data_IF_443053492941
#
_entry.id   IF_443053492941
#
_cell.length_a   1.000
_cell.length_b   1.000
_cell.length_c   1.000
_cell.angle_alpha   90.00
_cell.angle_beta   90.00
_cell.angle_gamma   90.00
#
_symmetry.space_group_name_H-M   'P 1'
#
loop_
_entity.id
_entity.type
_entity.pdbx_description
1 polymer ?
#
# COMPACT_ATOMS: atom_id res chain seq x y z
N UNK A 1 -58.97 30.09 27.84
CA UNK A 1 -58.36 31.29 27.02
C UNK A 1 -56.86 31.14 27.78
N UNK A 2 -56.18 29.61 26.73
CA UNK A 2 -55.20 29.05 26.82
C UNK A 2 -53.65 29.76 26.40
N UNK A 3 -52.91 30.02 27.47
CA UNK A 3 -51.95 30.88 27.53
C UNK A 3 -50.74 30.00 26.64
N UNK A 4 -50.35 30.58 25.54
CA UNK A 4 -49.48 29.71 24.30
C UNK A 4 -48.00 29.80 24.44
N UNK A 5 -47.93 30.40 25.39
CA UNK A 5 -46.13 30.98 25.77
C UNK A 5 -44.87 30.36 26.86
N UNK A 6 -45.42 28.65 26.93
CA UNK A 6 -44.58 27.88 27.70
C UNK A 6 -43.83 27.64 26.76
N UNK A 7 -43.02 28.27 26.20
CA UNK A 7 -41.66 27.85 25.37
C UNK A 7 -40.49 27.02 26.27
N UNK A 8 -40.58 26.00 26.87
CA UNK A 8 -39.47 25.00 26.87
C UNK A 8 -37.92 25.64 26.61
N UNK A 9 -36.95 26.27 27.76
CA UNK A 9 -35.95 26.20 27.71
C UNK A 9 -35.18 24.77 27.85
N UNK A 10 -35.03 24.44 26.99
CA UNK A 10 -34.27 23.35 26.52
C UNK A 10 -32.83 24.12 26.24
N UNK A 11 -32.38 23.70 27.75
CA UNK A 11 -30.43 23.87 27.34
C UNK A 11 -30.13 23.24 26.19
N UNK A 12 -29.75 23.63 25.15
CA UNK A 12 -28.90 23.02 24.01
C UNK A 12 -27.73 23.02 24.70
N UNK A 13 -27.05 21.70 25.08
CA UNK A 13 -25.81 21.31 25.38
C UNK A 13 -24.95 21.12 24.13
N UNK A 14 -24.38 22.19 23.88
CA UNK A 14 -23.12 22.33 22.90
C UNK A 14 -22.26 21.20 23.18
N UNK A 15 -22.52 19.80 22.70
CA UNK A 15 -20.87 18.58 22.72
C UNK A 15 -19.89 19.41 21.94
N UNK A 16 -18.44 19.24 23.15
CA UNK A 16 -17.35 19.90 22.16
C UNK A 16 -16.94 19.18 20.95
N UNK A 17 -16.98 19.36 19.99
CA UNK A 17 -16.32 18.73 18.70
C UNK A 17 -14.99 17.71 18.97
N UNK A 18 -15.07 16.85 18.26
CA UNK A 18 -13.78 16.20 18.73
C UNK A 18 -12.72 16.77 17.52
N UNK A 19 -12.01 17.57 18.03
CA UNK A 19 -10.51 18.19 17.60
C UNK A 19 -9.65 17.15 17.51
N UNK A 20 -10.08 16.01 16.03
CA UNK A 20 -8.97 15.28 15.65
C UNK A 20 -7.67 16.04 15.58
N UNK A 21 -7.04 16.12 16.47
CA UNK A 21 -5.11 15.86 16.05
C UNK A 21 -5.53 15.48 14.83
N UNK A 22 -4.88 16.14 13.93
CA UNK A 22 -4.22 15.89 12.53
C UNK A 22 -3.04 15.00 12.77
N UNK A 23 -2.89 13.80 12.53
CA UNK A 23 -1.41 13.18 12.04
C UNK A 23 -1.54 13.25 10.67
N UNK A 24 -0.54 14.46 10.37
CA UNK A 24 -0.53 14.89 9.18
C UNK A 24 1.12 14.24 9.25
N UNK A 25 0.61 13.29 8.69
CA UNK A 25 1.90 12.25 8.49
C UNK A 25 2.45 12.59 7.28
N UNK A 26 3.96 13.25 7.51
CA UNK A 26 4.60 14.22 6.43
C UNK A 26 4.97 13.16 5.56
N UNK A 27 4.84 12.86 4.60
CA UNK A 27 4.82 12.06 3.51
C UNK A 27 5.29 13.52 2.22
N UNK A 28 6.41 13.84 2.39
CA UNK A 28 7.23 14.83 1.66
C UNK A 28 6.87 14.06 0.72
N UNK A 29 6.45 15.29 -0.55
CA UNK A 29 6.49 15.01 -2.40
C UNK A 29 7.65 14.95 -2.62
N UNK A 30 7.85 13.52 -2.84
CA UNK A 30 8.88 12.88 -3.92
C UNK A 30 8.32 12.21 -5.52
N UNK A 31 7.68 13.52 -5.74
CA UNK A 31 6.98 12.85 -7.35
C UNK A 31 8.38 12.83 -8.36
N UNK A 32 8.59 12.33 -9.03
CA UNK A 32 9.10 11.97 -9.73
C UNK A 32 10.13 13.12 -10.50
N UNK A 33 11.46 13.63 -10.33
CA UNK A 33 11.82 14.74 -10.61
C UNK A 33 13.89 14.67 -10.36
N UNK A 34 14.31 14.18 -11.46
CA UNK A 34 15.33 14.40 -11.73
C UNK A 34 16.13 13.40 -10.48
N UNK A 35 17.36 11.89 -10.96
CA UNK A 35 17.77 11.81 -10.57
C UNK A 35 19.25 13.13 -10.30
N UNK A 36 19.40 14.03 -9.38
CA UNK A 36 20.28 14.35 -9.04
C UNK A 36 21.30 13.59 -8.60
N UNK A 37 22.25 12.89 -9.77
CA UNK A 37 23.46 12.59 -9.22
C UNK A 37 24.67 13.66 -8.62
N UNK A 38 25.30 14.34 -7.36
CA UNK A 38 25.70 14.74 -7.02
C UNK A 38 27.15 14.89 -8.03
N UNK A 39 27.46 15.80 -9.01
CA UNK A 39 28.80 15.55 -9.29
C UNK A 39 29.65 16.31 -7.84
N UNK A 40 30.43 14.90 -7.42
CA UNK A 40 31.79 15.52 -6.91
C UNK A 40 32.75 16.04 -8.20
N UNK A 41 32.60 17.67 -8.05
CA UNK A 41 33.66 17.89 -9.33
C UNK A 41 34.88 17.30 -8.65
N UNK A 42 35.86 16.52 -8.83
CA UNK A 42 37.35 16.27 -8.80
C UNK A 42 38.17 17.22 -9.39
N UNK A 43 38.56 18.38 -9.21
CA UNK A 43 39.39 19.25 -9.74
C UNK A 43 40.34 18.48 -10.43
N UNK A 44 40.87 17.31 -10.59
CA UNK A 44 42.18 17.00 -11.17
C UNK A 44 41.95 15.77 -11.97
N UNK A 45 41.11 15.96 -12.63
CA UNK A 45 40.49 14.06 -13.44
C UNK A 45 39.66 13.69 -14.16
N UNK A 46 40.65 14.08 -15.75
CA UNK A 46 39.78 14.13 -17.31
C UNK A 46 39.12 13.02 -17.40
N UNK A 47 37.78 12.70 -16.96
CA UNK A 47 36.58 11.78 -17.17
C UNK A 47 35.60 12.28 -17.51
N UNK A 48 34.97 12.41 -19.26
CA UNK A 48 34.16 12.76 -19.31
C UNK A 48 32.60 11.81 -19.11
N UNK A 49 32.27 12.93 -18.41
CA UNK A 49 30.63 12.49 -17.41
C UNK A 49 29.75 12.30 -18.63
N UNK A 50 29.13 10.87 -18.96
CA UNK A 50 28.36 10.51 -19.62
C UNK A 50 26.92 11.27 -19.98
N UNK A 51 26.47 12.36 -20.66
CA UNK A 51 25.11 12.83 -20.74
C UNK A 51 24.02 11.77 -21.07
N UNK A 52 23.31 11.79 -19.84
CA UNK A 52 22.39 11.01 -19.43
C UNK A 52 21.05 10.03 -21.06
N UNK A 53 21.63 10.59 -22.13
CA UNK A 53 20.78 10.12 -23.74
C UNK A 53 21.53 8.74 -23.73
N UNK A 54 22.59 8.70 -23.46
CA UNK A 54 23.10 7.12 -23.85
C UNK A 54 23.33 6.18 -23.36
N UNK A 55 22.13 5.89 -22.21
CA UNK A 55 21.82 4.67 -21.68
C UNK A 55 20.47 4.11 -22.40
N UNK A 56 20.13 3.13 -22.84
CA UNK A 56 19.75 2.36 -23.68
C UNK A 56 18.67 1.77 -22.46
N UNK A 57 17.37 1.91 -22.94
CA UNK A 57 16.10 1.84 -21.69
C UNK A 57 16.82 0.69 -21.38
N UNK A 58 16.97 0.09 -19.54
CA UNK A 58 16.97 -0.77 -19.15
C UNK A 58 15.92 -1.84 -19.51
N UNK A 59 16.81 -2.86 -20.33
CA UNK A 59 15.77 -4.18 -20.76
C UNK A 59 15.33 -4.70 -19.27
N UNK A 60 14.14 -5.80 -19.74
CA UNK A 60 13.77 -6.87 -18.37
C UNK A 60 14.60 -7.39 -17.60
N UNK A 61 15.72 -7.87 -18.38
CA UNK A 61 16.75 -8.76 -17.71
C UNK A 61 17.82 -7.53 -17.06
N UNK A 62 17.95 -6.59 -17.41
CA UNK A 62 18.60 -5.52 -16.35
C UNK A 62 18.13 -5.01 -15.33
N UNK A 63 16.77 -4.82 -15.72
CA UNK A 63 16.05 -4.78 -14.25
C UNK A 63 15.86 -5.54 -13.06
N UNK A 64 15.46 -7.07 -13.76
CA UNK A 64 15.86 -8.14 -12.54
C UNK A 64 17.01 -8.37 -12.22
N UNK A 65 18.27 -7.96 -13.25
CA UNK A 65 19.56 -8.05 -12.64
C UNK A 65 19.98 -6.29 -11.44
N UNK A 66 19.41 -5.76 -11.48
CA UNK A 66 19.45 -4.25 -10.68
C UNK A 66 18.62 -4.95 -9.85
N UNK A 67 17.01 -5.25 -9.78
CA UNK A 67 16.43 -5.68 -8.67
C UNK A 67 17.87 -6.65 -7.68
N UNK A 68 18.30 -7.67 -8.45
CA UNK A 68 19.15 -8.74 -7.53
C UNK A 68 20.05 -7.47 -6.90
N UNK A 69 21.03 -6.99 -7.65
CA UNK A 69 21.80 -6.23 -6.79
C UNK A 69 21.59 -5.11 -5.50
N UNK A 70 20.42 -4.56 -5.98
CA UNK A 70 19.59 -4.05 -4.98
C UNK A 70 19.15 -4.15 -4.01
N UNK A 71 18.63 -5.59 -3.82
CA UNK A 71 18.22 -6.74 -2.77
C UNK A 71 19.38 -7.51 -1.97
N UNK A 72 21.07 -7.28 -2.48
CA UNK A 72 21.86 -7.37 -1.58
C UNK A 72 21.77 -8.59 -1.36
N UNK A 73 21.62 -9.76 -1.76
CA UNK A 73 21.94 -11.17 -1.34
C UNK A 73 22.89 -11.81 -1.59
N UNK A 74 24.10 -12.35 -2.21
CA UNK A 74 24.92 -12.92 -2.95
C UNK A 74 25.00 -14.20 -2.67
N UNK A 75 26.21 -15.03 -3.66
CA UNK A 75 25.73 -16.18 -4.05
C UNK A 75 24.99 -17.38 -4.32
N UNK A 76 25.73 -17.93 -5.53
CA UNK A 76 24.49 -18.99 -6.19
C UNK A 76 23.70 -20.22 -5.11
N UNK A 77 23.89 -19.79 -3.65
CA UNK A 77 23.55 -21.07 -2.94
C UNK A 77 22.67 -20.17 -1.61
N UNK A 78 22.36 -19.17 -1.83
CA UNK A 78 21.65 -18.54 -0.43
C UNK A 78 20.50 -17.74 -0.74
N UNK A 79 19.64 -17.57 -1.73
CA UNK A 79 18.28 -17.43 -2.13
C UNK A 79 17.44 -17.86 -1.77
N UNK A 80 17.19 -18.87 -0.86
CA UNK A 80 16.04 -19.55 -1.12
C UNK A 80 14.91 -18.62 0.02
N UNK A 81 15.07 -17.70 -0.11
CA UNK A 81 14.02 -16.96 0.08
C UNK A 81 13.71 -15.74 -0.42
N UNK A 82 12.86 -15.68 -1.39
CA UNK A 82 12.64 -14.54 -2.26
C UNK A 82 11.03 -13.84 -1.71
N UNK A 83 10.94 -12.12 -1.63
CA UNK A 83 10.45 -11.32 -0.74
C UNK A 83 10.03 -10.46 -2.17
N UNK A 84 8.29 -10.37 -2.26
CA UNK A 84 8.04 -9.51 -3.52
C UNK A 84 7.20 -8.34 -2.92
N UNK A 85 7.67 -7.80 -2.79
CA UNK A 85 6.64 -6.11 -2.28
C UNK A 85 6.08 -5.81 -3.54
N UNK A 86 4.77 -5.22 -3.89
CA UNK A 86 3.92 -4.56 -4.76
C UNK A 86 3.47 -3.68 -4.17
N UNK A 87 3.08 -2.57 -5.29
CA UNK A 87 2.09 -1.03 -4.88
C UNK A 87 1.49 -1.11 -6.00
N UNK A 88 0.20 -1.33 -5.92
CA UNK A 88 -0.60 -0.31 -6.58
C UNK A 88 -1.21 0.56 -6.27
N UNK A 89 -1.57 1.87 -7.01
CA UNK A 89 -2.59 3.14 -6.94
C UNK A 89 -3.30 3.09 -8.29
N UNK A 90 -4.16 3.53 -8.30
CA UNK A 90 -5.51 3.69 -9.21
C UNK A 90 -6.05 4.99 -8.49
N UNK A 91 -6.09 5.96 -9.59
CA UNK A 91 -7.55 6.83 -9.58
C UNK A 91 -8.32 7.07 -10.34
N UNK A 92 -9.59 7.22 -10.06
CA UNK A 92 -10.93 6.90 -10.69
C UNK A 92 -11.80 8.48 -10.72
N UNK A 93 -11.95 8.89 -11.60
CA UNK A 93 -12.91 10.11 -11.51
C UNK A 93 -14.22 9.69 -12.13
N UNK A 94 -15.81 9.50 -11.54
CA UNK A 94 -16.86 9.34 -11.70
C UNK A 94 -17.18 10.79 -11.80
N UNK A 95 -18.65 10.66 -12.50
CA UNK A 95 -19.65 11.33 -12.52
C UNK A 95 -21.24 10.80 -11.53
N UNK A 96 -21.10 9.60 -11.26
CA UNK A 96 -22.25 8.71 -10.75
C UNK A 96 -21.33 7.93 -9.34
N UNK A 97 -20.88 8.37 -8.57
CA UNK A 97 -20.39 7.66 -7.39
C UNK A 97 -21.82 6.37 -6.93
N UNK A 98 -22.48 6.80 -6.58
CA UNK A 98 -24.11 5.83 -5.66
C UNK A 98 -24.42 5.01 -7.09
N UNK A 99 -24.05 5.50 -8.52
CA UNK A 99 -24.94 4.64 -9.30
C UNK A 99 -26.58 4.78 -9.23
N UNK A 100 -26.73 5.95 -9.44
CA UNK A 100 -27.68 6.28 -9.20
C UNK A 100 -28.24 6.96 -10.25
N UNK A 101 -30.15 7.35 -10.59
CA UNK A 101 -30.25 7.73 -12.15
C UNK A 101 -30.39 9.41 -11.72
N UNK A 102 -30.59 9.53 -10.82
CA UNK A 102 -30.58 11.08 -10.43
C UNK A 102 -31.05 11.33 -8.41
N UNK A 103 -30.33 11.91 -7.35
CA UNK A 103 -29.54 12.95 -8.46
C UNK A 103 -27.85 12.25 -8.44
N UNK A 104 -27.13 12.44 -9.42
CA UNK A 104 -26.17 12.19 -9.97
C UNK A 104 -25.12 12.95 -8.84
N UNK A 105 -23.85 12.07 -8.39
CA UNK A 105 -22.99 12.98 -7.36
C UNK A 105 -21.25 12.35 -8.19
N UNK A 106 -20.71 13.32 -8.67
CA UNK A 106 -19.65 13.24 -8.94
C UNK A 106 -18.53 12.98 -7.99
N UNK A 107 -17.44 11.79 -7.81
CA UNK A 107 -16.15 12.11 -7.32
C UNK A 107 -15.11 11.50 -7.84
N UNK A 108 -14.32 11.80 -6.89
CA UNK A 108 -12.83 11.26 -7.36
C UNK A 108 -12.34 10.06 -6.12
N UNK A 109 -12.06 8.58 -6.36
CA UNK A 109 -11.82 7.58 -5.66
C UNK A 109 -10.51 7.62 -6.03
N UNK A 110 -9.87 7.23 -5.02
CA UNK A 110 -8.48 6.67 -5.08
C UNK A 110 -8.30 4.99 -4.12
N UNK A 111 -7.17 4.23 -4.78
CA UNK A 111 -7.47 2.66 -4.35
C UNK A 111 -6.14 2.11 -4.07
N UNK A 112 -5.80 2.02 -3.28
CA UNK A 112 -4.38 2.04 -2.85
C UNK A 112 -4.32 0.31 -2.20
N UNK A 113 -3.38 -0.41 -3.31
CA UNK A 113 -3.43 -1.46 -2.72
C UNK A 113 -1.95 -1.92 -2.82
N UNK A 114 -1.14 -1.89 -1.43
CA UNK A 114 -0.33 -2.74 -1.02
C UNK A 114 -0.31 -4.05 -1.20
N UNK A 115 0.96 -4.28 -1.38
CA UNK A 115 1.29 -6.28 -1.41
C UNK A 115 2.35 -6.91 -1.27
N UNK A 116 2.00 -7.91 -0.56
CA UNK A 116 3.72 -8.87 0.16
C UNK A 116 3.42 -10.08 0.03
N UNK A 117 4.79 -10.81 -0.85
CA UNK A 117 4.33 -11.93 -0.94
C UNK A 117 5.77 -12.59 -0.94
N UNK A 118 5.77 -13.73 0.04
CA UNK A 118 6.96 -14.24 0.66
C UNK A 118 6.93 -15.75 0.00
N UNK A 119 7.97 -16.51 -0.53
CA UNK A 119 8.48 -17.68 -0.71
C UNK A 119 9.47 -18.03 -0.60
N UNK A 120 9.66 -18.98 0.18
CA UNK A 120 10.55 -19.89 1.31
C UNK A 120 10.65 -21.32 -0.15
N UNK A 121 12.06 -21.70 -0.44
CA UNK A 121 12.21 -23.06 -0.38
C UNK A 121 13.59 -23.27 -0.11
N UNK A 122 13.89 -24.12 0.95
CA UNK A 122 14.57 -24.56 1.67
C UNK A 122 14.46 -25.97 1.85
N UNK A 123 15.72 -26.77 1.97
CA UNK A 123 15.39 -28.26 2.35
C UNK A 123 14.88 -28.61 3.61
N UNK A 124 14.45 -27.68 4.31
CA UNK A 124 13.90 -27.97 5.81
C UNK A 124 12.27 -27.03 6.37
N UNK A 125 11.81 -26.29 5.00
CA UNK A 125 10.65 -25.03 5.24
C UNK A 125 10.52 -24.74 3.65
N UNK A 126 9.50 -25.10 3.05
CA UNK A 126 8.37 -24.74 1.94
C UNK A 126 7.51 -23.55 2.15
N UNK A 127 7.39 -22.58 1.88
CA UNK A 127 6.24 -21.40 2.71
C UNK A 127 6.09 -20.29 0.97
N UNK A 128 4.97 -20.24 1.12
CA UNK A 128 4.02 -19.35 0.28
C UNK A 128 2.92 -18.54 1.35
N UNK A 129 3.87 -16.99 0.94
CA UNK A 129 2.22 -16.43 2.21
C UNK A 129 2.46 -14.95 1.28
N UNK A 130 1.06 -14.78 1.31
CA UNK A 130 0.65 -13.48 0.41
C UNK A 130 -0.60 -12.30 1.27
N UNK A 131 -0.01 -11.32 1.35
CA UNK A 131 -0.81 -10.03 1.85
C UNK A 131 -1.33 -9.77 0.97
N UNK A 132 -2.55 -8.87 0.95
CA UNK A 132 -2.71 -7.96 -0.12
C UNK A 132 -4.10 -6.90 0.80
N UNK A 133 -3.77 -6.12 1.65
CA UNK A 133 -4.57 -5.09 1.76
C UNK A 133 -4.77 -3.84 0.41
N UNK A 134 -6.13 -4.00 0.88
CA UNK A 134 -6.95 -2.58 -0.29
C UNK A 134 -7.36 -1.34 0.51
N UNK A 135 -7.30 -0.32 0.16
CA UNK A 135 -8.00 0.85 0.38
C UNK A 135 -8.39 1.70 -0.50
N UNK A 136 -9.83 1.87 -0.15
CA UNK A 136 -10.71 2.84 -1.27
C UNK A 136 -10.92 3.95 -0.70
N UNK A 137 -10.54 5.04 -1.36
CA UNK A 137 -10.90 6.17 -0.54
C UNK A 137 -11.55 7.57 -1.41
N UNK A 138 -12.73 8.41 -0.88
CA UNK A 138 -13.51 8.81 -1.87
C UNK A 138 -13.63 10.33 -1.28
N UNK A 139 -12.87 10.85 -2.46
CA UNK A 139 -12.64 12.70 -2.21
C UNK A 139 -14.00 13.42 -1.47
N UNK A 140 -15.31 12.65 -1.57
CA UNK A 140 -16.51 13.49 -1.52
C UNK A 140 -17.70 12.48 -0.50
N UNK A 141 -17.47 11.29 -0.94
CA UNK A 141 -18.55 10.28 -0.35
C UNK A 141 -17.63 9.33 0.26
N UNK A 142 -16.96 10.11 1.48
CA UNK A 142 -16.43 9.38 2.86
C UNK A 142 -17.11 8.32 3.37
N UNK A 143 -18.33 8.24 3.56
CA UNK A 143 -19.13 7.25 3.75
C UNK A 143 -18.48 5.68 2.90
N UNK A 144 -18.10 5.61 1.91
CA UNK A 144 -17.90 4.78 1.13
C UNK A 144 -16.39 4.16 1.08
N UNK A 145 -15.66 5.20 1.85
CA UNK A 145 -14.25 4.44 1.89
C UNK A 145 -14.29 3.28 2.87
N UNK A 146 -13.52 2.30 2.54
CA UNK A 146 -13.28 0.99 2.91
C UNK A 146 -11.79 0.40 2.77
N UNK A 147 -11.52 0.02 4.08
CA UNK A 147 -10.03 -0.77 4.42
C UNK A 147 -10.70 -2.41 4.15
N UNK A 148 -10.23 -3.33 2.95
CA UNK A 148 -10.07 -4.56 2.86
C UNK A 148 -8.92 -5.19 3.02
N UNK A 149 -8.39 -6.60 3.92
CA UNK A 149 -7.56 -7.25 3.46
C UNK A 149 -7.45 -8.47 3.44
N UNK A 150 -6.88 -9.12 2.38
CA UNK A 150 -6.66 -10.85 2.56
C UNK A 150 -5.34 -10.78 2.73
N UNK A 151 -5.18 -12.04 3.52
CA UNK A 151 -4.30 -12.63 3.92
C UNK A 151 -4.14 -14.52 3.52
N UNK A 152 -3.39 -14.73 2.96
CA UNK A 152 -3.29 -16.68 2.95
C UNK A 152 -1.66 -16.67 2.66
N UNK A 153 -1.68 -18.07 3.31
CA UNK A 153 -0.52 -18.67 3.35
C UNK A 153 -0.73 -20.07 3.43
N UNK A 154 0.70 -20.93 3.34
CA UNK A 154 0.72 -22.21 3.06
C UNK A 154 2.15 -22.13 3.68
N UNK A 155 2.65 -22.98 4.86
CA UNK A 155 3.72 -23.92 4.98
C UNK A 155 3.82 -24.90 5.34
N UNK A 156 4.77 -25.73 5.07
CA UNK A 156 5.81 -26.86 5.45
C UNK A 156 6.93 -26.88 5.68
N UNK A 157 7.02 -27.45 7.09
CA UNK A 157 8.19 -27.19 7.95
C UNK A 157 8.44 -28.53 8.40
N UNK A 158 10.22 -28.89 8.42
CA UNK A 158 10.24 -30.21 8.48
C UNK A 158 11.42 -29.91 9.12
N UNK A 159 10.90 -30.57 10.83
CA UNK A 159 11.61 -30.23 11.95
C UNK A 159 12.39 -31.41 12.29
N UNK A 160 12.41 -32.70 11.59
CA UNK A 160 12.74 -34.11 11.28
C UNK A 160 13.52 -34.31 10.45
N UNK A 161 14.09 -34.44 9.68
CA UNK A 161 14.76 -34.65 8.42
C UNK A 161 13.97 -36.20 8.01
N UNK A 162 12.56 -36.64 7.11
CA UNK A 162 11.93 -37.56 6.76
C UNK A 162 11.38 -38.36 7.73
N UNK A 163 11.32 -37.97 8.98
CA UNK A 163 10.10 -38.27 9.90
C UNK A 163 9.43 -37.39 10.81
N UNK A 164 9.21 -36.15 10.98
CA UNK A 164 8.68 -34.88 11.47
C UNK A 164 8.38 -34.04 10.40
N UNK A 165 7.23 -33.77 10.20
CA UNK A 165 6.67 -32.44 9.42
C UNK A 165 5.53 -31.87 9.98
N UNK A 166 5.43 -30.49 9.72
CA UNK A 166 4.46 -29.77 10.44
C UNK A 166 4.09 -28.99 9.32
N UNK A 167 2.72 -29.14 8.62
CA UNK A 167 1.67 -28.21 7.99
C UNK A 167 0.90 -27.14 8.63
N UNK A 168 1.46 -26.16 8.13
CA UNK A 168 0.72 -24.86 8.68
C UNK A 168 -0.05 -24.23 7.46
N UNK A 169 -1.73 -24.07 7.52
CA UNK A 169 -2.46 -23.28 6.51
C UNK A 169 -3.44 -21.98 7.66
N UNK A 170 -3.06 -21.03 6.72
CA UNK A 170 -3.63 -19.47 7.30
C UNK A 170 -3.96 -18.77 6.41
N UNK A 171 -5.55 -18.48 6.75
CA UNK A 171 -6.34 -17.44 5.77
C UNK A 171 -6.96 -16.31 6.92
N UNK A 172 -6.94 -15.27 6.70
CA UNK A 172 -7.90 -14.76 7.53
C UNK A 172 -7.87 -13.08 6.31
N UNK A 173 -9.14 -12.43 6.81
CA UNK A 173 -9.89 -11.84 6.01
C UNK A 173 -10.52 -10.95 6.33
N UNK A 174 -10.56 -9.82 6.17
CA UNK A 174 -11.32 -8.27 7.23
C UNK A 174 -11.59 -7.55 6.22
N UNK A 175 -13.20 -7.21 6.08
CA UNK A 175 -13.43 -6.12 5.32
C UNK A 175 -14.41 -5.10 6.03
N UNK A 176 -14.59 -4.33 5.64
CA UNK A 176 -15.62 -3.35 5.85
C UNK A 176 -17.09 -2.99 5.57
N UNK A 177 -17.91 -3.40 6.19
CA UNK A 177 -19.18 -3.99 6.11
C UNK A 177 -19.98 -2.41 6.26
N UNK A 178 -19.49 -1.33 6.86
CA UNK A 178 -19.89 0.06 6.73
C UNK A 178 -19.09 0.72 6.27
N UNK A 179 -19.11 1.77 5.14
CA UNK A 179 -17.66 2.56 3.95
C UNK A 179 -17.54 3.45 5.92
N UNK A 180 -16.58 3.76 6.23
CA UNK A 180 -16.26 4.63 7.36
C UNK A 180 -15.03 4.33 8.21
N UNK A 181 -13.65 4.05 7.62
CA UNK A 181 -12.76 4.79 7.90
C UNK A 181 -12.68 6.66 8.27
N UNK A 182 -13.25 6.68 9.22
CA UNK A 182 -13.36 8.47 9.96
C UNK A 182 -11.84 8.73 10.62
#
# INVERSE_FOLDING_TARGET
MTDPNRQTNRLVRSAPLPRILGLAGLFGLAWAGGALAFPLVDPNGDTPVPNGTELAAPDAQDLQHQLQIANGLGGADAQAWTFTPRIDFQQMLTDNVLQQNSPRLWDTASFFAPGFSLLGNTPRAVVNFTVTPTLSMYARETSLNSLSQQLSGTATLTAVPEMLFVDLRAVAGVTNIYGGVG
#
